data_IF_212688078233
#
_entry.id   IF_212688078233
#
_cell.length_a   1.000
_cell.length_b   1.000
_cell.length_c   1.000
_cell.angle_alpha   90.00
_cell.angle_beta   90.00
_cell.angle_gamma   90.00
#
_symmetry.space_group_name_H-M   'P 1'
#
loop_
_entity.id
_entity.type
_entity.pdbx_description
1 polymer ?
#
# COMPACT_ATOMS: atom_id res chain seq x y z
N UNK A 1 -12.44 21.13 44.70
CA UNK A 1 -11.02 21.86 43.77
C UNK A 1 -10.27 20.63 43.90
N UNK A 2 -10.00 19.69 45.50
CA UNK A 2 -8.98 18.64 45.08
C UNK A 2 -9.35 17.71 44.43
N UNK A 3 -10.64 17.10 44.35
CA UNK A 3 -11.15 16.06 43.75
C UNK A 3 -10.74 16.32 41.78
N UNK A 4 -11.03 17.41 41.36
CA UNK A 4 -10.80 17.71 39.83
C UNK A 4 -9.36 17.87 39.57
N UNK A 5 -8.28 17.95 40.69
CA UNK A 5 -6.90 17.92 40.06
C UNK A 5 -6.29 16.53 40.27
N UNK A 6 -7.02 15.66 40.70
CA UNK A 6 -6.70 14.07 41.48
C UNK A 6 -7.69 13.68 39.67
N UNK A 7 -8.52 13.96 38.92
CA UNK A 7 -8.83 13.05 38.26
C UNK A 7 -8.04 13.69 37.18
N UNK A 8 -7.69 14.99 36.57
CA UNK A 8 -6.67 15.20 35.61
C UNK A 8 -5.58 15.03 35.95
N UNK A 9 -4.91 14.45 37.20
CA UNK A 9 -3.64 13.75 37.27
C UNK A 9 -3.86 12.11 36.86
N UNK A 10 -4.82 11.48 37.20
CA UNK A 10 -5.43 10.13 36.60
C UNK A 10 -5.32 9.78 35.29
N UNK A 11 -5.71 11.12 34.55
CA UNK A 11 -6.18 10.94 33.02
C UNK A 11 -4.57 10.96 32.33
N UNK A 12 -4.39 11.93 32.86
CA UNK A 12 -2.23 12.31 32.82
C UNK A 12 -1.49 11.05 32.73
N UNK A 13 -1.70 10.24 33.65
CA UNK A 13 -1.31 8.57 33.77
C UNK A 13 -1.43 7.92 32.82
N UNK A 14 -2.98 7.78 33.06
CA UNK A 14 -3.21 6.82 31.98
C UNK A 14 -2.62 7.46 30.59
N UNK A 15 -2.85 8.36 30.09
CA UNK A 15 -2.51 8.85 28.67
C UNK A 15 -0.62 8.19 28.36
N UNK A 16 0.04 8.71 29.33
CA UNK A 16 1.42 8.60 29.49
C UNK A 16 1.80 6.51 29.97
N UNK A 17 0.77 6.08 30.32
CA UNK A 17 0.94 4.55 30.60
C UNK A 17 0.34 3.88 29.28
N UNK A 18 0.05 4.50 28.02
CA UNK A 18 -0.44 4.24 26.67
C UNK A 18 0.82 3.53 26.39
N UNK A 19 1.64 2.55 26.81
CA UNK A 19 2.47 2.15 25.50
C UNK A 19 2.28 2.46 24.37
N UNK A 20 2.51 2.93 23.12
CA UNK A 20 2.54 2.96 21.81
C UNK A 20 2.54 1.30 21.70
N UNK A 21 1.69 0.46 21.31
CA UNK A 21 1.35 -1.13 20.50
C UNK A 21 2.46 -0.27 19.20
N UNK A 22 3.86 -0.74 19.49
CA UNK A 22 4.67 -0.75 18.18
C UNK A 22 4.67 -2.20 17.50
N UNK A 23 3.17 -2.23 16.64
CA UNK A 23 2.62 -3.13 15.80
C UNK A 23 4.12 -2.60 14.83
N UNK A 24 4.87 -3.35 14.13
CA UNK A 24 5.68 -3.20 13.24
C UNK A 24 4.54 -3.15 11.98
N UNK A 25 4.13 -2.06 11.61
CA UNK A 25 3.57 -1.89 10.44
C UNK A 25 3.87 -0.68 9.41
N UNK A 26 4.42 -1.76 8.59
CA UNK A 26 4.82 -0.20 7.44
C UNK A 26 3.95 0.50 6.90
N UNK A 27 3.79 2.09 6.66
CA UNK A 27 2.85 2.57 6.52
C UNK A 27 2.70 2.48 4.65
N UNK A 28 3.86 1.77 4.01
CA UNK A 28 4.19 2.18 3.17
C UNK A 28 4.15 0.58 2.13
N UNK A 29 4.42 0.13 0.91
CA UNK A 29 4.94 -1.12 0.93
C UNK A 29 6.00 -1.45 1.00
N UNK A 30 5.91 -2.67 0.86
CA UNK A 30 7.25 -3.11 1.40
C UNK A 30 8.48 -3.27 0.64
N UNK A 31 9.84 -3.19 0.86
CA UNK A 31 10.88 -3.21 0.70
C UNK A 31 10.63 -3.94 -1.14
N UNK A 32 11.46 -2.83 -2.01
CA UNK A 32 11.33 -3.91 -3.54
C UNK A 32 12.33 -4.72 -3.31
N UNK A 33 12.04 -5.99 -3.87
CA UNK A 33 13.01 -6.89 -4.24
C UNK A 33 13.05 -7.15 -5.31
N UNK A 34 12.67 -6.79 -6.46
CA UNK A 34 12.65 -6.42 -7.87
C UNK A 34 13.02 -5.34 -8.81
N UNK A 35 13.52 -5.15 -9.67
CA UNK A 35 12.97 -4.08 -10.56
C UNK A 35 12.25 -3.04 -11.16
N UNK A 36 11.13 -4.45 -11.41
CA UNK A 36 9.51 -3.93 -11.48
C UNK A 36 8.73 -3.35 -10.24
N UNK A 37 9.27 -3.69 -9.14
CA UNK A 37 8.59 -3.36 -7.79
C UNK A 37 9.15 -2.24 -7.39
N UNK A 38 10.67 -1.63 -7.54
CA UNK A 38 11.37 -0.71 -7.64
C UNK A 38 10.38 0.66 -8.04
N UNK A 39 10.32 0.28 -9.30
CA UNK A 39 9.18 1.17 -10.28
C UNK A 39 7.70 1.37 -9.63
N UNK A 40 7.26 0.54 -9.02
CA UNK A 40 5.96 0.88 -8.75
C UNK A 40 6.08 1.41 -6.92
N UNK A 41 7.17 1.08 -6.37
CA UNK A 41 6.96 1.49 -5.01
C UNK A 41 7.76 3.30 -5.46
N UNK A 42 8.17 3.80 -6.71
CA UNK A 42 9.02 5.19 -6.46
C UNK A 42 7.44 5.53 -7.45
N UNK A 43 6.70 5.17 -8.44
CA UNK A 43 5.63 5.51 -8.42
C UNK A 43 4.06 5.65 -7.77
N UNK A 44 4.18 5.13 -6.42
CA UNK A 44 3.50 5.03 -5.46
C UNK A 44 4.06 6.42 -4.67
N UNK A 45 5.31 6.45 -4.23
CA UNK A 45 5.66 7.43 -3.36
C UNK A 45 5.46 8.89 -4.20
N UNK A 46 5.72 8.74 -6.02
CA UNK A 46 5.06 10.51 -6.51
C UNK A 46 3.49 10.08 -6.33
N UNK A 47 3.03 9.52 -6.38
CA UNK A 47 1.32 9.33 -6.29
C UNK A 47 0.57 9.95 -4.48
N UNK A 48 1.93 9.50 -3.77
CA UNK A 48 1.73 9.94 -2.42
C UNK A 48 2.28 11.41 -2.06
N UNK A 49 2.80 12.02 -2.96
CA UNK A 49 3.74 13.20 -2.34
C UNK A 49 2.41 14.42 -3.39
N UNK A 50 2.27 13.80 -4.95
CA UNK A 50 1.06 14.61 -4.62
C UNK A 50 -0.14 14.47 -4.50
N UNK A 51 -1.01 13.51 -3.55
CA UNK A 51 -1.87 13.49 -2.95
C UNK A 51 -1.59 14.44 -1.48
N UNK A 52 -0.54 14.43 -0.86
CA UNK A 52 -0.36 15.14 -0.15
C UNK A 52 -0.25 16.58 0.04
N UNK A 53 0.23 16.94 -1.28
CA UNK A 53 0.23 18.50 -1.96
C UNK A 53 -1.09 18.76 -2.42
N UNK A 54 -1.93 17.99 -2.44
CA UNK A 54 -3.73 18.56 -2.60
C UNK A 54 -4.37 18.59 -1.83
N UNK A 55 -4.13 17.46 -0.62
CA UNK A 55 -4.71 17.43 0.69
C UNK A 55 -4.13 19.19 1.67
N UNK A 56 -2.56 19.30 1.44
CA UNK A 56 -2.73 20.64 2.21
C UNK A 56 -2.97 21.67 1.50
N UNK A 57 -3.26 21.66 0.48
CA UNK A 57 -3.63 23.20 -0.44
C UNK A 57 -5.06 22.88 0.09
N UNK A 58 -6.23 22.30 -0.35
CA UNK A 58 -7.91 21.92 0.14
C UNK A 58 -7.80 21.84 1.52
N UNK A 59 -7.07 21.62 2.05
CA UNK A 59 -7.35 21.62 3.69
C UNK A 59 -7.10 22.76 4.34
N UNK A 60 -5.47 23.38 3.70
CA UNK A 60 -5.32 24.24 4.35
C UNK A 60 -6.42 25.61 4.00
N UNK A 61 -6.58 25.70 2.98
CA UNK A 61 -8.18 26.62 2.38
C UNK A 61 -9.33 26.38 3.29
N UNK A 62 -9.43 25.51 3.61
CA UNK A 62 -10.69 24.90 4.09
C UNK A 62 -10.51 25.65 6.01
N UNK A 63 -9.27 25.11 6.10
CA UNK A 63 -9.59 25.67 7.91
C UNK A 63 -8.96 26.91 7.72
N UNK A 64 -8.39 27.96 6.87
CA UNK A 64 -7.92 28.95 6.71
C UNK A 64 -9.70 29.77 6.64
N UNK A 65 -10.81 29.24 6.05
CA UNK A 65 -11.81 29.65 5.59
C UNK A 65 -13.03 29.50 6.84
N UNK A 66 -12.74 28.60 7.51
CA UNK A 66 -13.48 28.15 8.70
C UNK A 66 -13.07 29.22 9.99
N UNK A 67 -11.69 29.48 10.06
CA UNK A 67 -11.13 30.02 11.00
C UNK A 67 -11.21 32.09 10.74
N UNK A 68 -10.91 32.34 9.41
CA UNK A 68 -11.39 33.76 9.07
C UNK A 68 -12.71 34.10 8.97
N UNK A 69 -13.34 33.34 8.78
CA UNK A 69 -14.93 33.61 8.05
C UNK A 69 -15.82 33.14 8.76
N UNK A 70 -15.50 32.52 10.21
CA UNK A 70 -16.76 32.15 11.42
C UNK A 70 -17.60 33.39 11.69
N UNK A 71 -18.59 33.28 11.51
CA UNK A 71 -19.86 34.02 12.18
C UNK A 71 -19.43 35.21 13.30
N UNK A 72 -19.18 34.27 14.32
CA UNK A 72 -18.26 34.83 15.71
C UNK A 72 -16.98 35.93 15.11
N UNK A 73 -16.04 36.01 14.61
CA UNK A 73 -15.81 37.22 14.23
C UNK A 73 -16.50 38.39 13.07
N UNK A 74 -17.34 38.17 13.08
CA UNK A 74 -18.95 39.62 12.09
C UNK A 74 -18.56 39.55 11.05
N UNK A 75 -18.09 38.48 10.37
CA UNK A 75 -17.96 38.25 9.14
C UNK A 75 -19.03 38.02 8.25
N UNK A 76 -19.50 39.10 7.25
CA UNK A 76 -20.79 38.89 6.40
C UNK A 76 -20.68 38.18 5.29
N UNK A 77 -21.53 36.88 4.49
CA UNK A 77 -21.18 36.26 3.56
C UNK A 77 -20.91 37.45 2.55
N UNK A 78 -19.95 36.83 1.35
CA UNK A 78 -20.23 37.71 -0.05
C UNK A 78 -21.56 37.41 -0.63
N UNK A 79 -22.00 37.90 -1.54
CA UNK A 79 -22.70 37.70 -2.64
C UNK A 79 -22.77 37.78 -3.91
N UNK A 80 -22.31 36.31 -4.02
CA UNK A 80 -21.18 35.99 -5.63
C UNK A 80 -21.74 34.87 -6.03
N UNK A 81 -22.48 34.57 -7.17
CA UNK A 81 -23.21 33.09 -7.55
C UNK A 81 -22.16 32.36 -8.61
N UNK A 82 -21.10 32.81 -8.87
CA UNK A 82 -20.39 32.41 -10.28
C UNK A 82 -19.10 33.13 -9.91
N UNK A 83 -17.85 32.23 -10.43
CA UNK A 83 -16.74 32.78 -11.36
C UNK A 83 -16.14 31.68 -12.04
N UNK A 84 -16.47 32.40 -13.47
CA UNK A 84 -15.84 31.42 -14.41
C UNK A 84 -14.30 31.10 -14.45
N UNK A 85 -13.44 32.03 -14.19
CA UNK A 85 -12.03 31.86 -13.42
C UNK A 85 -11.63 31.24 -12.97
N UNK A 86 -12.19 31.13 -11.57
CA UNK A 86 -11.83 29.81 -10.49
C UNK A 86 -12.50 28.59 -11.15
N UNK A 87 -13.47 28.69 -11.37
CA UNK A 87 -14.36 27.56 -12.33
C UNK A 87 -12.98 26.55 -13.35
N UNK A 88 -12.67 27.49 -14.27
CA UNK A 88 -11.89 26.97 -15.33
C UNK A 88 -10.16 26.71 -13.81
N UNK A 89 -9.91 27.09 -13.27
CA UNK A 89 -9.11 26.87 -12.44
C UNK A 89 -9.09 25.42 -11.98
N UNK A 90 -10.19 25.09 -11.49
CA UNK A 90 -9.84 23.90 -10.63
C UNK A 90 -10.38 22.78 -11.32
N UNK A 91 -10.92 23.05 -12.46
CA UNK A 91 -11.31 21.85 -13.60
C UNK A 91 -9.52 21.67 -14.15
N UNK A 92 -8.79 22.88 -14.65
CA UNK A 92 -7.38 22.36 -15.12
C UNK A 92 -6.89 21.87 -14.79
N UNK A 93 -6.43 22.46 -13.13
CA UNK A 93 -5.55 21.55 -12.42
C UNK A 93 -5.35 20.53 -12.37
N UNK A 94 -6.23 19.63 -11.55
CA UNK A 94 -6.69 18.77 -11.80
C UNK A 94 -6.32 17.47 -12.63
N UNK A 95 -6.89 18.30 -14.10
CA UNK A 95 -6.65 17.46 -15.61
C UNK A 95 -5.35 17.79 -15.89
N UNK A 96 -4.60 18.69 -15.61
CA UNK A 96 -2.88 18.76 -16.44
C UNK A 96 -2.19 17.77 -14.95
N UNK A 97 -2.52 17.32 -13.36
CA UNK A 97 -2.19 16.97 -12.64
C UNK A 97 -2.24 15.15 -12.63
N UNK A 98 -3.67 14.93 -13.65
CA UNK A 98 -3.88 13.58 -13.75
C UNK A 98 -3.03 13.16 -15.59
N UNK A 99 -2.77 14.07 -16.56
CA UNK A 99 -2.23 14.10 -17.02
C UNK A 99 -0.27 13.89 -16.99
N UNK A 100 0.21 14.30 -16.18
CA UNK A 100 1.10 14.27 -15.79
C UNK A 100 1.58 12.91 -14.58
N UNK A 101 1.01 12.26 -14.33
CA UNK A 101 0.94 11.46 -13.77
C UNK A 101 0.34 9.95 -14.77
N UNK A 102 -0.26 10.30 -15.48
CA UNK A 102 -0.85 9.04 -16.54
C UNK A 102 0.97 8.60 -17.58
N UNK A 103 1.72 9.31 -17.42
CA UNK A 103 2.91 9.31 -18.24
C UNK A 103 3.37 8.03 -17.63
N UNK A 104 4.11 8.33 -16.49
CA UNK A 104 4.98 7.46 -15.75
C UNK A 104 4.01 6.31 -15.17
N UNK A 105 2.65 6.20 -15.11
CA UNK A 105 1.50 5.33 -14.71
C UNK A 105 1.79 4.09 -15.49
N UNK A 106 1.72 4.72 -17.23
CA UNK A 106 1.68 3.85 -18.20
C UNK A 106 2.88 2.71 -18.68
N UNK A 107 4.09 3.63 -18.00
CA UNK A 107 5.52 3.23 -18.44
C UNK A 107 5.60 2.55 -17.57
N UNK A 108 5.37 2.31 -16.43
CA UNK A 108 5.54 1.20 -15.44
C UNK A 108 4.55 -0.06 -15.91
N UNK A 109 3.24 -0.11 -16.62
CA UNK A 109 2.49 -1.16 -16.57
C UNK A 109 3.29 -1.48 -17.88
N UNK A 110 3.58 -0.67 -18.83
CA UNK A 110 4.58 -1.31 -19.55
C UNK A 110 5.56 -2.35 -20.19
N UNK A 111 6.78 -1.70 -18.97
CA UNK A 111 7.51 -2.14 -18.22
C UNK A 111 7.32 -3.80 -17.67
N UNK A 112 6.61 -3.20 -16.97
CA UNK A 112 5.14 -5.12 -16.07
C UNK A 112 5.23 -5.68 -17.34
N UNK A 113 5.01 -5.83 -18.19
CA UNK A 113 4.21 -6.72 -19.60
C UNK A 113 5.75 -6.98 -20.40
N UNK A 114 6.77 -6.20 -20.14
CA UNK A 114 7.66 -7.05 -20.90
C UNK A 114 8.30 -7.88 -20.19
N UNK A 115 8.01 -9.52 -20.90
CA UNK A 115 8.53 -10.59 -20.52
C UNK A 115 9.36 -11.41 -21.77
N UNK A 116 10.14 -10.54 -22.34
CA UNK A 116 11.11 -10.86 -23.38
C UNK A 116 11.79 -11.89 -22.85
N UNK A 117 12.63 -12.78 -23.48
CA UNK A 117 13.96 -13.38 -23.70
C UNK A 117 14.37 -13.56 -21.95
N UNK A 118 13.06 -14.82 -21.54
CA UNK A 118 13.71 -15.25 -20.12
C UNK A 118 14.55 -15.96 -20.21
N UNK A 119 15.51 -16.40 -19.12
CA UNK A 119 16.17 -17.55 -19.00
C UNK A 119 15.42 -18.62 -18.32
N UNK A 120 14.72 -18.52 -18.02
CA UNK A 120 13.62 -19.81 -17.10
C UNK A 120 12.53 -19.61 -17.32
N UNK A 121 11.31 -20.22 -17.36
CA UNK A 121 10.03 -19.85 -17.21
C UNK A 121 8.98 -21.08 -16.28
N UNK A 122 8.41 -20.74 -15.01
CA UNK A 122 7.98 -21.16 -14.23
C UNK A 122 6.38 -20.79 -14.58
N UNK A 123 5.41 -21.79 -14.84
CA UNK A 123 4.41 -21.66 -14.32
C UNK A 123 3.66 -22.21 -12.73
N UNK A 124 3.38 -21.02 -12.48
CA UNK A 124 2.48 -21.35 -10.81
C UNK A 124 1.15 -21.18 -10.63
N UNK A 125 0.69 -22.22 -10.07
CA UNK A 125 -0.51 -22.81 -10.44
C UNK A 125 -0.81 -22.55 -8.84
N UNK A 126 -2.05 -21.90 -8.68
CA UNK A 126 -3.06 -21.43 -7.10
C UNK A 126 -4.27 -22.82 -6.98
N UNK A 127 -4.14 -23.62 -6.06
CA UNK A 127 -4.83 -24.42 -5.65
C UNK A 127 -5.65 -23.82 -4.12
N UNK A 128 -6.88 -24.67 -3.67
CA UNK A 128 -7.37 -24.12 -2.76
C UNK A 128 -6.62 -25.63 -1.35
N UNK A 129 -5.39 -25.20 -0.78
CA UNK A 129 -4.56 -24.46 -0.44
C UNK A 129 -3.25 -24.28 -0.45
N UNK A 130 -2.79 -24.90 -1.87
CA UNK A 130 -1.12 -25.18 -2.11
C UNK A 130 -0.61 -24.45 -3.28
N UNK A 131 0.25 -24.16 -3.53
CA UNK A 131 0.82 -23.80 -4.75
C UNK A 131 1.50 -25.08 -5.90
N UNK A 132 1.18 -25.10 -6.92
CA UNK A 132 1.94 -25.65 -7.80
C UNK A 132 3.26 -25.36 -8.78
N UNK A 133 4.39 -25.47 -9.10
CA UNK A 133 5.39 -24.97 -9.56
C UNK A 133 5.91 -26.05 -10.66
N UNK A 134 5.76 -25.41 -12.12
CA UNK A 134 6.27 -26.02 -13.13
C UNK A 134 7.27 -25.60 -13.76
N UNK A 135 8.33 -26.05 -13.74
CA UNK A 135 9.24 -25.39 -14.66
C UNK A 135 9.61 -26.02 -15.93
N UNK A 136 8.76 -25.24 -16.66
CA UNK A 136 8.37 -25.49 -18.21
C UNK A 136 9.75 -26.50 -19.06
N UNK A 137 10.92 -25.57 -18.73
CA UNK A 137 11.60 -26.26 -19.77
C UNK A 137 12.82 -26.72 -19.16
N UNK A 138 12.79 -27.55 -17.81
CA UNK A 138 13.34 -28.63 -17.13
C UNK A 138 12.48 -29.85 -16.77
N UNK A 139 11.51 -29.67 -17.27
CA UNK A 139 10.55 -30.60 -17.10
C UNK A 139 10.05 -31.33 -15.07
N UNK A 140 10.50 -29.99 -14.58
CA UNK A 140 10.83 -30.25 -12.69
C UNK A 140 9.12 -29.84 -12.37
N UNK A 141 8.34 -30.57 -11.57
CA UNK A 141 6.86 -30.05 -11.36
C UNK A 141 6.54 -30.52 -9.67
N UNK A 142 6.17 -29.55 -8.59
CA UNK A 142 6.27 -30.45 -7.45
C UNK A 142 5.21 -28.95 -6.75
N UNK A 143 4.34 -29.96 -5.88
CA UNK A 143 3.78 -29.07 -4.76
C UNK A 143 4.19 -28.49 -3.78
N UNK A 144 3.86 -27.44 -3.26
CA UNK A 144 4.42 -26.72 -1.95
C UNK A 144 2.96 -26.36 -1.27
N UNK A 145 3.06 -26.38 0.03
CA UNK A 145 2.40 -26.49 0.94
C UNK A 145 2.79 -26.21 2.30
N UNK A 146 1.75 -25.38 2.74
CA UNK A 146 2.03 -24.82 4.11
C UNK A 146 2.52 -25.57 5.22
N UNK A 147 3.49 -25.34 5.84
CA UNK A 147 4.64 -26.09 6.72
C UNK A 147 4.59 -25.64 8.13
N UNK A 148 3.62 -23.91 8.25
CA UNK A 148 3.64 -23.99 10.00
C UNK A 148 2.47 -24.83 10.76
N UNK A 149 3.32 -25.25 11.68
CA UNK A 149 2.42 -26.15 12.44
C UNK A 149 1.02 -25.37 12.97
N UNK A 150 0.51 -26.24 13.32
CA UNK A 150 -1.18 -26.08 13.66
C UNK A 150 -1.29 -25.48 15.10
N UNK A 151 -0.10 -25.76 15.65
CA UNK A 151 -0.43 -25.57 17.19
C UNK A 151 -0.05 -24.07 17.12
N UNK A 152 0.78 -23.63 16.30
CA UNK A 152 0.65 -21.86 16.32
C UNK A 152 -0.48 -21.24 15.46
N UNK A 153 -1.12 -22.09 14.33
CA UNK A 153 -2.59 -21.64 13.58
C UNK A 153 -3.28 -21.80 14.80
N UNK A 154 -3.97 -21.95 15.88
CA UNK A 154 -4.20 -22.43 16.29
C UNK A 154 -4.05 -21.76 17.87
N UNK A 155 -3.25 -21.00 18.06
CA UNK A 155 -3.39 -20.08 19.26
C UNK A 155 -2.46 -21.29 20.31
N UNK A 156 -2.38 -22.46 20.29
CA UNK A 156 -2.10 -22.76 21.26
C UNK A 156 -0.30 -22.97 21.64
N UNK A 157 0.65 -22.66 20.53
CA UNK A 157 2.07 -22.08 20.20
C UNK A 157 2.27 -20.82 19.94
N UNK A 158 3.65 -20.08 20.62
CA UNK A 158 3.96 -19.37 20.26
C UNK A 158 3.89 -18.99 18.47
N UNK A 159 3.54 -18.27 18.21
CA UNK A 159 4.24 -17.60 16.53
C UNK A 159 5.52 -17.87 16.36
N UNK A 160 6.06 -18.21 15.27
CA UNK A 160 7.09 -18.14 14.75
C UNK A 160 7.91 -17.02 13.68
N UNK A 161 8.85 -16.55 14.00
CA UNK A 161 9.19 -15.66 12.92
C UNK A 161 8.73 -15.93 11.26
N UNK A 162 8.50 -16.32 10.95
CA UNK A 162 7.90 -17.22 9.43
C UNK A 162 6.31 -17.61 9.40
N UNK A 163 5.94 -17.07 10.74
CA UNK A 163 4.35 -17.39 10.54
C UNK A 163 3.66 -17.39 9.52
N UNK A 164 2.76 -18.12 8.92
CA UNK A 164 2.22 -18.23 7.63
C UNK A 164 2.96 -18.39 6.36
N UNK A 165 4.22 -18.00 6.40
CA UNK A 165 4.88 -17.77 5.36
C UNK A 165 5.63 -19.01 4.95
N UNK A 166 6.01 -20.16 6.27
CA UNK A 166 6.88 -20.97 5.72
C UNK A 166 6.03 -22.33 4.94
N UNK A 167 6.68 -23.34 3.76
CA UNK A 167 6.07 -24.03 2.87
C UNK A 167 7.38 -25.05 3.23
N UNK A 168 6.76 -26.42 2.87
CA UNK A 168 7.44 -27.59 2.74
C UNK A 168 8.38 -27.81 1.24
N UNK A 169 8.07 -27.43 0.16
CA UNK A 169 9.09 -27.10 -1.00
C UNK A 169 9.13 -25.85 -1.74
N UNK A 170 9.96 -24.74 -1.39
CA UNK A 170 10.19 -23.63 -1.90
C UNK A 170 10.51 -23.68 -3.53
N UNK A 171 10.05 -22.59 -4.20
CA UNK A 171 10.63 -22.36 -5.76
C UNK A 171 11.56 -21.67 -5.80
N UNK A 172 12.44 -22.64 -6.07
CA UNK A 172 14.27 -22.11 -5.96
C UNK A 172 14.21 -21.59 -7.67
N UNK A 173 15.48 -20.66 -7.54
CA UNK A 173 15.33 -19.68 -8.90
C UNK A 173 17.12 -19.37 -8.85
N UNK A 174 17.75 -19.19 -10.25
CA UNK A 174 18.99 -18.83 -10.16
C UNK A 174 19.01 -17.09 -9.75
N UNK A 175 20.20 -16.84 -8.96
CA UNK A 175 20.48 -15.66 -8.83
C UNK A 175 20.89 -15.04 -9.97
N UNK A 176 20.28 -13.52 -10.48
CA UNK A 176 20.67 -12.74 -11.86
C UNK A 176 20.45 -13.36 -12.89
N UNK A 177 19.27 -13.83 -12.82
CA UNK A 177 18.22 -14.28 -14.14
C UNK A 177 17.14 -13.79 -14.01
N UNK A 178 16.86 -13.46 -15.71
CA UNK A 178 15.27 -13.01 -16.06
C UNK A 178 14.88 -14.22 -15.61
N UNK A 179 13.52 -14.56 -15.14
CA UNK A 179 12.42 -15.55 -14.26
C UNK A 179 11.37 -14.92 -14.96
N UNK A 180 10.64 -15.64 -16.36
CA UNK A 180 9.26 -15.21 -16.50
C UNK A 180 8.22 -16.19 -15.67
N UNK A 181 7.39 -15.71 -14.60
CA UNK A 181 6.63 -16.23 -14.07
C UNK A 181 5.22 -16.24 -14.67
N UNK A 182 4.77 -17.29 -14.90
CA UNK A 182 3.01 -17.35 -15.58
C UNK A 182 1.90 -17.73 -14.71
N UNK A 183 1.43 -16.94 -14.20
CA UNK A 183 0.76 -17.11 -13.08
C UNK A 183 -0.76 -17.39 -13.10
N UNK A 184 -1.09 -18.43 -12.43
CA UNK A 184 -2.79 -18.80 -12.95
C UNK A 184 -3.33 -19.44 -11.63
N UNK A 185 -4.50 -20.02 -11.66
CA UNK A 185 -5.33 -20.42 -10.68
C UNK A 185 -6.22 -21.85 -11.20
N UNK A 186 -6.38 -22.75 -10.48
CA UNK A 186 -6.68 -23.77 -11.28
C UNK A 186 -8.55 -24.34 -10.35
N UNK A 187 -8.87 -23.45 -9.25
CA UNK A 187 -10.01 -23.70 -8.60
C UNK A 187 -10.88 -22.37 -8.57
N UNK A 188 -10.00 -21.81 -7.95
CA UNK A 188 -10.68 -20.40 -7.51
C UNK A 188 -9.92 -18.90 -7.96
N UNK A 189 -10.42 -17.76 -7.44
CA UNK A 189 -9.35 -16.76 -7.78
C UNK A 189 -8.22 -16.53 -6.42
N UNK A 190 -6.79 -16.26 -6.52
CA UNK A 190 -5.98 -16.42 -5.87
C UNK A 190 -5.35 -15.07 -6.19
#
# INVERSE_FOLDING_TARGET
MKSMWQRAGMVGVALAASQPAWAEYAYNLQPPASGVAHDVFQLHNLIMLVCLGIFIVVFGAMFYSLLKHRKSVGHQAAHFHENTTVEVIWTVIPFVILMGMAYPAARVVIDMKDTSNPDLTIKITGYQWKWNYDYLNDGVNFYSNLSTPREQIEGSAEKGEHYLLEVDEPMVVPVGKRIRLLVTANDVLH
#
